data_IF_637653688441
#
_entry.id   IF_637653688441
#
_cell.length_a   1.000
_cell.length_b   1.000
_cell.length_c   1.000
_cell.angle_alpha   90.00
_cell.angle_beta   90.00
_cell.angle_gamma   90.00
#
_symmetry.space_group_name_H-M   'P 1'
#
loop_
_entity.id
_entity.type
_entity.pdbx_description
1 polymer ?
#
# COMPACT_ATOMS: atom_id res chain seq x y z
N UNK A 1 -29.80 19.41 -39.15
CA UNK A 1 -28.25 19.59 -37.73
C UNK A 1 -28.32 18.79 -37.08
N UNK A 2 -27.16 17.99 -37.03
CA UNK A 2 -26.91 17.23 -36.23
C UNK A 2 -26.07 17.65 -35.47
N UNK A 3 -25.93 17.87 -34.07
CA UNK A 3 -24.87 18.70 -32.95
C UNK A 3 -23.94 17.26 -33.09
N UNK A 4 -22.46 17.19 -32.80
CA UNK A 4 -22.01 16.25 -33.17
C UNK A 4 -21.63 16.51 -31.16
N UNK A 5 -22.20 14.89 -30.78
CA UNK A 5 -22.00 14.82 -29.08
C UNK A 5 -20.53 15.00 -28.66
N UNK A 6 -20.40 16.20 -28.17
CA UNK A 6 -19.21 16.47 -27.40
C UNK A 6 -18.48 15.56 -26.52
N UNK A 7 -18.55 14.44 -26.94
CA UNK A 7 -18.23 13.13 -25.82
C UNK A 7 -16.65 13.84 -24.97
N UNK A 8 -16.82 14.33 -24.06
CA UNK A 8 -15.05 14.23 -24.00
C UNK A 8 -15.04 12.91 -23.98
N UNK A 9 -13.65 12.97 -24.34
CA UNK A 9 -12.60 11.35 -24.20
C UNK A 9 -12.22 10.57 -23.01
N UNK A 10 -12.63 11.60 -21.86
CA UNK A 10 -12.73 11.48 -20.73
C UNK A 10 -13.48 10.88 -20.16
N UNK A 11 -14.44 10.76 -20.24
CA UNK A 11 -16.00 10.43 -19.91
C UNK A 11 -16.35 8.87 -20.64
N UNK A 12 -15.22 9.02 -21.56
CA UNK A 12 -15.69 7.33 -22.08
C UNK A 12 -14.20 6.23 -21.15
N UNK A 13 -13.04 7.13 -20.99
CA UNK A 13 -12.69 6.16 -19.99
C UNK A 13 -13.22 6.02 -18.25
N UNK A 14 -13.60 6.88 -18.12
CA UNK A 14 -14.15 7.10 -16.65
C UNK A 14 -15.31 6.22 -16.25
N UNK A 15 -16.07 6.19 -17.85
CA UNK A 15 -17.04 4.76 -17.87
C UNK A 15 -16.71 3.66 -17.55
N UNK A 16 -15.68 3.40 -18.84
CA UNK A 16 -15.04 1.80 -18.79
C UNK A 16 -13.98 1.55 -17.07
N UNK A 17 -13.71 2.50 -17.08
CA UNK A 17 -12.99 2.05 -15.47
C UNK A 17 -14.07 1.53 -13.92
N UNK A 18 -15.05 2.65 -14.35
CA UNK A 18 -16.68 2.28 -13.44
C UNK A 18 -17.52 1.28 -13.72
N UNK A 19 -17.15 0.79 -15.24
CA UNK A 19 -17.76 -0.96 -15.37
C UNK A 19 -16.57 -1.68 -14.69
N UNK A 20 -15.61 -1.46 -15.08
CA UNK A 20 -14.04 -2.40 -14.56
C UNK A 20 -14.31 -2.81 -12.74
N UNK A 21 -14.73 -1.66 -12.27
CA UNK A 21 -14.40 -1.81 -10.90
C UNK A 21 -16.25 -2.20 -10.54
N UNK A 22 -16.61 -2.12 -11.18
CA UNK A 22 -18.92 -2.83 -10.81
C UNK A 22 -18.30 -3.91 -10.93
N UNK A 23 -17.87 -4.50 -12.58
CA UNK A 23 -17.62 -5.60 -12.48
C UNK A 23 -17.08 -7.00 -11.31
N UNK A 24 -15.98 -5.50 -11.07
CA UNK A 24 -14.99 -6.31 -9.80
C UNK A 24 -15.64 -6.79 -8.68
N UNK A 25 -16.33 -5.55 -8.41
CA UNK A 25 -17.34 -5.52 -6.66
C UNK A 25 -18.39 -6.78 -6.86
N UNK A 26 -18.89 -7.24 -7.89
CA UNK A 26 -19.87 -8.35 -8.09
C UNK A 26 -19.64 -9.63 -8.21
N UNK A 27 -17.98 -9.86 -8.80
CA UNK A 27 -17.57 -10.69 -8.29
C UNK A 27 -16.82 -11.26 -6.92
N UNK A 28 -17.10 -10.42 -6.25
CA UNK A 28 -16.56 -10.81 -4.86
C UNK A 28 -16.90 -11.24 -4.31
N UNK A 29 -16.60 -12.63 -3.24
CA UNK A 29 -17.57 -13.61 -2.57
C UNK A 29 -18.00 -12.84 -1.67
N UNK A 30 -19.43 -13.23 -0.99
CA UNK A 30 -20.15 -12.33 -0.05
C UNK A 30 -19.92 -12.67 1.81
N UNK A 31 -18.65 -13.00 1.82
CA UNK A 31 -17.87 -13.72 2.48
C UNK A 31 -16.65 -13.00 3.61
N UNK A 32 -16.44 -12.40 4.27
CA UNK A 32 -14.80 -11.90 4.95
C UNK A 32 -13.93 -10.80 3.81
N UNK A 33 -14.70 -9.63 4.74
CA UNK A 33 -13.14 -8.75 4.58
C UNK A 33 -12.61 -8.04 3.35
N UNK A 34 -12.90 -8.43 2.09
CA UNK A 34 -12.34 -7.58 1.01
C UNK A 34 -12.31 -6.15 0.95
N UNK A 35 -10.97 -5.25 1.70
CA UNK A 35 -11.02 -3.94 1.45
C UNK A 35 -10.21 -3.37 0.22
N UNK A 36 -10.58 -2.79 -0.58
CA UNK A 36 -10.02 -1.79 -1.71
C UNK A 36 -9.13 -0.69 -0.97
N UNK A 37 -8.21 -0.41 -0.50
CA UNK A 37 -7.09 0.37 0.38
C UNK A 37 -6.31 0.58 -0.63
N UNK A 38 -6.64 1.93 -1.32
CA UNK A 38 -6.40 2.99 -2.50
C UNK A 38 -6.77 2.62 -3.63
N UNK A 39 -6.94 3.03 -4.72
CA UNK A 39 -6.91 3.25 -5.97
C UNK A 39 -6.39 4.13 -6.36
N UNK A 40 -5.00 4.68 -7.44
CA UNK A 40 -4.23 5.75 -7.86
C UNK A 40 -4.07 5.42 -9.32
N UNK A 41 -5.55 6.67 -9.53
CA UNK A 41 -5.90 6.24 -11.46
C UNK A 41 -4.46 7.80 -11.71
N UNK A 42 -3.72 7.04 -12.37
CA UNK A 42 -2.72 8.22 -13.18
C UNK A 42 -2.51 8.56 -14.29
N UNK A 43 -3.46 9.46 -14.47
CA UNK A 43 -3.67 9.85 -16.47
C UNK A 43 -2.93 11.50 -16.47
N UNK A 44 -2.16 10.97 -17.36
CA UNK A 44 -1.04 12.60 -18.10
C UNK A 44 0.05 12.49 -17.22
N UNK A 45 0.64 13.62 -18.56
CA UNK A 45 2.13 13.95 -17.92
C UNK A 45 1.98 15.63 -17.20
N UNK A 46 1.82 15.36 -16.39
CA UNK A 46 1.19 17.25 -15.45
C UNK A 46 2.55 17.14 -14.39
N UNK A 47 2.67 18.25 -13.81
CA UNK A 47 3.37 19.05 -12.95
C UNK A 47 3.06 19.00 -11.40
N UNK A 48 1.79 18.17 -11.43
CA UNK A 48 0.77 18.35 -10.30
C UNK A 48 0.31 17.32 -10.20
N UNK A 49 1.79 15.86 -9.67
CA UNK A 49 0.92 14.18 -9.56
C UNK A 49 0.97 14.62 -8.10
N UNK A 50 0.27 13.70 -7.50
CA UNK A 50 0.39 13.51 -5.61
C UNK A 50 1.39 13.00 -5.72
N UNK A 51 1.74 12.89 -4.84
CA UNK A 51 3.45 12.97 -4.02
C UNK A 51 3.27 11.66 -3.56
N UNK A 52 3.71 10.56 -4.10
CA UNK A 52 3.86 9.48 -4.09
C UNK A 52 5.70 9.24 -3.54
N UNK A 53 5.90 8.82 -2.32
CA UNK A 53 7.18 8.70 -1.57
C UNK A 53 8.09 7.42 -1.99
N UNK A 54 8.35 7.19 -3.64
CA UNK A 54 9.11 5.99 -3.82
C UNK A 54 10.92 6.42 -3.19
N UNK A 55 10.71 5.76 -1.79
CA UNK A 55 12.05 5.64 -1.53
C UNK A 55 13.13 4.95 -2.66
N UNK A 56 13.07 5.59 -3.71
CA UNK A 56 13.86 5.17 -4.73
C UNK A 56 15.35 6.37 -4.64
N UNK A 57 16.28 6.16 -4.12
CA UNK A 57 17.25 7.30 -3.83
C UNK A 57 18.43 6.45 -3.02
N UNK A 58 18.20 5.77 -3.00
CA UNK A 58 19.54 4.60 -2.91
C UNK A 58 19.79 3.66 -3.71
N UNK A 59 21.21 3.20 -4.27
CA UNK A 59 21.64 2.53 -4.99
C UNK A 59 21.41 1.29 -5.46
N UNK A 60 21.00 0.30 -6.20
CA UNK A 60 20.71 -1.13 -6.82
C UNK A 60 20.17 -2.14 -5.51
N UNK A 61 19.13 -2.46 -5.94
CA UNK A 61 18.31 -3.52 -5.82
C UNK A 61 17.37 -3.47 -4.76
N UNK A 62 17.45 -2.41 -4.01
CA UNK A 62 16.30 -2.22 -2.58
C UNK A 62 14.43 -2.83 -3.35
N UNK A 63 13.77 -2.91 -2.38
CA UNK A 63 12.24 -3.54 -3.11
C UNK A 63 11.52 -2.20 -3.11
N UNK A 64 11.00 -2.11 -3.59
CA UNK A 64 10.15 -0.66 -4.07
C UNK A 64 8.71 -1.23 -3.70
N UNK A 65 8.19 0.16 -2.64
CA UNK A 65 7.06 -0.55 -1.82
C UNK A 65 6.11 1.11 -1.86
N UNK A 66 5.12 0.91 -1.61
CA UNK A 66 4.07 2.14 -1.26
C UNK A 66 3.75 1.64 0.65
N UNK A 67 3.44 2.72 1.03
CA UNK A 67 3.16 2.68 2.12
C UNK A 67 1.97 3.97 2.00
N UNK A 68 1.13 3.07 3.17
CA UNK A 68 -0.75 4.16 3.10
C UNK A 68 -0.87 4.04 4.74
N UNK A 69 -0.99 5.17 5.52
CA UNK A 69 -1.44 5.39 6.60
C UNK A 69 -2.98 5.40 6.79
N UNK A 70 -3.71 4.24 7.87
CA UNK A 70 -5.46 4.82 8.18
C UNK A 70 -5.43 4.87 9.68
N UNK A 71 -6.29 5.10 9.84
CA UNK A 71 -6.74 5.68 11.53
C UNK A 71 -5.97 4.57 12.49
N UNK A 72 -6.10 3.04 12.07
CA UNK A 72 -6.36 2.21 13.26
C UNK A 72 -4.86 1.01 12.73
N UNK A 73 -4.39 1.64 11.24
CA UNK A 73 -3.91 0.59 10.51
C UNK A 73 -2.72 1.03 9.39
N UNK A 74 -1.55 0.47 9.37
CA UNK A 74 -0.64 1.16 8.24
C UNK A 74 -0.54 -0.42 7.04
N UNK A 75 -0.57 0.17 6.00
CA UNK A 75 -0.82 -0.94 4.48
C UNK A 75 0.74 -0.59 3.37
N UNK A 76 1.36 -1.80 4.05
CA UNK A 76 2.53 -1.65 2.63
C UNK A 76 2.48 -2.57 1.54
N UNK A 77 2.37 -2.04 0.30
CA UNK A 77 2.68 -3.40 -0.83
C UNK A 77 3.85 -3.01 -1.25
N UNK A 78 4.18 -3.83 -1.86
CA UNK A 78 5.50 -4.19 -2.33
C UNK A 78 5.57 -5.03 -3.89
N UNK A 79 6.18 -4.52 -5.08
CA UNK A 79 6.01 -5.60 -5.92
C UNK A 79 7.67 -6.58 -5.38
N UNK A 80 7.20 -7.93 -6.20
CA UNK A 80 8.35 -9.04 -5.88
C UNK A 80 9.07 -9.37 -7.16
N UNK A 81 10.44 -9.16 -7.29
CA UNK A 81 10.97 -9.25 -8.63
C UNK A 81 10.28 -10.81 -9.12
N UNK A 82 10.83 -10.85 -10.64
CA UNK A 82 9.93 -12.34 -11.33
C UNK A 82 10.56 -13.24 -11.05
N UNK A 83 12.05 -13.49 -10.44
CA UNK A 83 12.76 -14.19 -10.28
C UNK A 83 12.79 -14.44 -8.36
N UNK A 84 12.33 -15.23 -7.95
CA UNK A 84 12.52 -15.78 -6.66
C UNK A 84 13.16 -16.34 -6.64
N UNK A 85 14.72 -16.48 -5.06
CA UNK A 85 15.19 -17.92 -5.29
C UNK A 85 14.78 -18.18 -3.37
N UNK A 86 14.35 -17.39 -2.77
CA UNK A 86 13.63 -17.75 -1.84
C UNK A 86 11.75 -17.00 -1.47
N UNK A 87 11.69 -17.79 -0.46
CA UNK A 87 10.34 -17.45 0.36
C UNK A 87 10.28 -15.52 0.88
N UNK A 88 9.57 -14.75 -0.22
CA UNK A 88 10.01 -13.62 0.37
C UNK A 88 9.22 -13.59 1.64
N UNK A 89 9.37 -12.61 2.52
CA UNK A 89 8.13 -12.84 4.14
C UNK A 89 8.38 -11.26 4.60
N UNK A 90 7.91 -10.55 5.27
CA UNK A 90 7.90 -9.39 6.26
C UNK A 90 8.62 -10.00 7.20
N UNK A 91 9.17 -9.34 7.70
CA UNK A 91 9.61 -9.03 9.42
C UNK A 91 9.37 -8.08 10.10
N UNK A 92 8.29 -8.41 10.89
CA UNK A 92 7.53 -7.35 11.73
C UNK A 92 8.09 -7.55 13.15
N UNK A 93 8.39 -6.32 13.62
CA UNK A 93 8.63 -6.41 15.05
C UNK A 93 7.74 -4.95 15.96
N UNK A 94 7.59 -4.82 16.79
CA UNK A 94 6.91 -3.50 17.12
C UNK A 94 7.50 -2.41 16.59
N UNK A 95 8.59 -2.23 16.32
CA UNK A 95 9.31 -0.89 16.28
C UNK A 95 10.29 -0.54 14.65
N UNK A 96 9.86 -2.16 13.76
CA UNK A 96 10.45 -1.87 12.41
C UNK A 96 9.45 -2.90 11.59
N UNK A 97 9.71 -2.73 10.52
CA UNK A 97 9.26 -3.23 9.33
C UNK A 97 10.32 -3.61 8.60
N UNK A 98 10.59 -5.07 8.23
CA UNK A 98 11.42 -5.01 6.83
C UNK A 98 10.67 -6.14 6.02
N UNK A 99 11.06 -5.44 4.25
CA UNK A 99 10.44 -6.76 3.45
C UNK A 99 11.72 -7.45 3.08
N UNK A 100 11.84 -8.75 3.02
CA UNK A 100 12.70 -9.85 2.98
C UNK A 100 12.48 -10.15 1.48
N UNK A 101 13.61 -10.02 0.45
CA UNK A 101 13.40 -10.60 -0.71
C UNK A 101 14.69 -11.39 -0.93
N UNK A 102 14.59 -12.90 -1.75
CA UNK A 102 16.41 -13.12 -1.77
C UNK A 102 17.42 -12.53 -1.07
N UNK A 103 16.96 -12.92 0.20
CA UNK A 103 18.22 -12.38 1.10
C UNK A 103 18.43 -10.96 1.67
N UNK A 104 17.73 -10.19 0.65
CA UNK A 104 18.02 -8.30 0.56
C UNK A 104 16.64 -8.37 1.65
N UNK A 105 17.11 -6.88 2.66
CA UNK A 105 16.40 -6.99 3.68
C UNK A 105 16.07 -5.10 3.21
N UNK A 106 15.22 -4.59 3.04
CA UNK A 106 14.27 -3.53 2.94
C UNK A 106 13.84 -2.76 3.77
N UNK A 107 14.49 -1.73 4.60
CA UNK A 107 13.37 -1.47 5.80
C UNK A 107 12.47 -0.38 5.30
N UNK A 108 11.23 -0.96 6.29
CA UNK A 108 10.00 0.47 6.11
C UNK A 108 9.73 1.21 7.08
N UNK A 109 10.16 2.51 6.82
CA UNK A 109 9.94 3.43 8.63
C UNK A 109 7.99 3.16 8.62
N UNK A 110 8.40 3.05 9.66
CA UNK A 110 6.69 2.74 10.60
C UNK A 110 6.58 4.57 11.10
N UNK A 111 5.42 4.69 10.91
CA UNK A 111 4.65 6.22 11.41
C UNK A 111 4.43 5.87 12.87
N UNK A 112 4.07 4.62 13.27
CA UNK A 112 4.00 4.32 14.48
C UNK A 112 4.52 2.87 15.14
N UNK A 113 4.22 2.53 16.79
CA UNK A 113 4.32 0.92 17.01
C UNK A 113 3.29 0.18 16.56
N UNK A 114 3.56 -1.08 15.84
CA UNK A 114 2.35 -1.72 15.52
C UNK A 114 2.17 -2.77 16.55
N UNK A 115 1.11 -3.56 16.68
CA UNK A 115 0.92 -4.46 17.33
C UNK A 115 0.89 -5.48 16.38
N UNK A 116 2.63 -6.99 17.01
CA UNK A 116 3.04 -7.93 15.63
C UNK A 116 1.83 -9.07 15.58
N UNK A 117 0.92 -9.32 16.99
CA UNK A 117 0.20 -10.26 16.77
C UNK A 117 -1.54 -9.95 15.91
N UNK A 118 -1.63 -8.85 15.91
CA UNK A 118 -2.37 -8.74 14.68
C UNK A 118 -2.10 -7.98 13.51
N UNK A 119 -0.93 -7.88 12.89
CA UNK A 119 -0.48 -7.81 11.55
C UNK A 119 0.11 -8.80 11.09
N UNK A 120 0.00 -9.08 9.80
CA UNK A 120 0.18 -9.72 9.28
C UNK A 120 0.50 -9.88 7.36
N UNK A 121 1.10 -10.55 6.58
CA UNK A 121 0.92 -10.25 5.17
C UNK A 121 0.93 -11.10 4.30
N UNK A 122 0.37 -11.37 3.26
CA UNK A 122 0.14 -12.10 2.23
C UNK A 122 0.59 -12.37 0.94
N UNK A 123 1.44 -13.08 0.47
CA UNK A 123 1.91 -13.31 -0.71
C UNK A 123 1.30 -13.42 -1.94
N UNK A 124 1.19 -12.82 -3.42
CA UNK A 124 -0.08 -13.55 -4.26
C UNK A 124 0.38 -12.50 -5.55
N UNK A 125 0.49 -13.28 -6.23
CA UNK A 125 0.58 -12.42 -7.71
C UNK A 125 1.95 -11.43 -8.05
N UNK A 126 3.13 -11.59 -7.61
CA UNK A 126 4.18 -11.31 -7.67
C UNK A 126 4.40 -9.97 -6.85
N UNK A 127 3.07 -9.50 -5.52
CA UNK A 127 3.15 -8.85 -4.96
C UNK A 127 2.79 -9.48 -3.45
N UNK A 128 3.83 -8.41 -2.34
CA UNK A 128 3.89 -8.34 -1.09
C UNK A 128 2.57 -7.81 -0.60
N UNK A 129 1.86 -8.13 0.25
CA UNK A 129 1.17 -6.67 0.50
C UNK A 129 0.74 -6.87 2.23
N UNK A 130 1.26 -5.86 3.10
CA UNK A 130 1.59 -5.96 5.25
C UNK A 130 0.27 -4.95 5.27
N UNK A 131 -0.24 -5.96 6.90
CA UNK A 131 -1.30 -5.16 6.81
C UNK A 131 -0.78 -4.88 8.46
N UNK A 132 -0.46 -3.87 9.03
CA UNK A 132 -0.02 -3.69 10.46
C UNK A 132 -1.15 -3.03 11.16
N UNK A 133 -1.13 -3.78 12.37
CA UNK A 133 -2.11 -3.07 13.33
C UNK A 133 -1.46 -2.26 14.47
N UNK A 134 -2.24 -1.10 13.93
CA UNK A 134 -1.35 0.38 14.82
C UNK A 134 -1.79 -0.06 16.74
N UNK A 135 -0.63 0.06 17.60
CA UNK A 135 -0.80 -0.14 18.71
C UNK A 135 -1.51 1.02 19.11
N UNK A 136 -2.71 1.13 19.80
CA UNK A 136 -3.56 1.93 21.16
C UNK A 136 -2.92 2.24 21.89
N UNK A 137 -1.94 3.20 21.98
CA UNK A 137 -1.39 3.76 22.96
C UNK A 137 -0.14 3.32 23.64
N UNK A 138 0.88 4.33 23.70
CA UNK A 138 1.62 5.13 24.56
C UNK A 138 1.28 6.52 24.57
N UNK A 139 0.32 7.42 25.49
CA UNK A 139 0.61 8.53 25.69
C UNK A 139 1.72 9.39 26.00
N UNK A 140 2.11 9.76 25.40
CA UNK A 140 3.93 10.55 25.71
C UNK A 140 3.95 10.13 27.46
N UNK A 141 4.49 9.78 28.32
CA UNK A 141 4.96 9.50 29.57
C UNK A 141 5.17 11.10 29.52
N UNK A 142 4.56 12.38 29.87
CA UNK A 142 5.09 13.74 30.32
C UNK A 142 6.05 13.38 31.67
N UNK A 143 7.15 13.83 31.53
CA UNK A 143 8.03 13.57 32.55
C UNK A 143 7.88 14.52 33.35
N UNK A 144 7.25 14.18 34.84
CA UNK A 144 7.08 14.70 35.88
C UNK A 144 8.32 14.95 36.92
N UNK A 145 9.26 16.19 36.15
CA UNK A 145 10.81 16.25 37.25
C UNK A 145 10.08 16.87 38.59
N UNK A 146 10.59 15.71 39.17
CA UNK A 146 10.31 15.94 40.74
C UNK A 146 11.68 16.26 41.00
N UNK A 147 12.16 17.01 41.77
CA UNK A 147 13.72 17.59 42.68
C UNK A 147 13.53 19.07 42.70
#
# INVERSE_FOLDING_TARGET
MHMPSNENPYDEFIRNLAKMVEDLLKKMPDQDTTHIIGCTIITGNGPNMPHIIFNGNRQDEETTFELIEGPDKVFVTANLPPVLHSAPYADITPDSLHIVVNEKRTRVELPCRVDVIHSFYHVRHGVIDIILKKKTGAAASTSIEHG
#
